data_IF_373964817889
#
_entry.id   IF_373964817889
#
_cell.length_a   1.000
_cell.length_b   1.000
_cell.length_c   1.000
_cell.angle_alpha   90.00
_cell.angle_beta   90.00
_cell.angle_gamma   90.00
#
_symmetry.space_group_name_H-M   'P 1'
#
loop_
_entity.id
_entity.type
_entity.pdbx_description
1 polymer ?
#
# COMPACT_ATOMS: atom_id res chain seq x y z
N UNK A 1 24.32 -18.28 -18.38
CA UNK A 1 23.69 -17.99 -17.16
C UNK A 1 25.20 -17.14 -16.40
N UNK A 2 25.33 -16.17 -16.31
CA UNK A 2 24.56 -14.55 -16.51
C UNK A 2 24.19 -13.84 -14.89
N UNK A 3 25.88 -13.18 -14.96
CA UNK A 3 25.53 -12.80 -12.74
C UNK A 3 24.70 -12.67 -12.36
N UNK A 4 23.52 -12.54 -12.52
CA UNK A 4 22.12 -11.87 -12.00
C UNK A 4 21.05 -12.78 -11.84
N UNK A 5 21.22 -14.11 -12.12
CA UNK A 5 20.44 -15.63 -11.83
C UNK A 5 21.51 -15.60 -10.40
N UNK A 6 22.71 -15.33 -10.46
CA UNK A 6 23.61 -15.60 -9.01
C UNK A 6 22.82 -14.66 -7.73
N UNK A 7 22.82 -13.20 -8.07
CA UNK A 7 22.46 -12.53 -7.59
C UNK A 7 21.01 -12.69 -6.88
N UNK A 8 20.24 -13.46 -7.87
CA UNK A 8 18.80 -13.48 -7.49
C UNK A 8 18.47 -14.87 -6.47
N UNK A 9 19.68 -15.53 -6.87
CA UNK A 9 19.66 -16.51 -6.00
C UNK A 9 19.77 -16.39 -4.29
N UNK A 10 20.89 -15.73 -4.17
CA UNK A 10 21.86 -14.76 -3.27
C UNK A 10 20.38 -13.90 -2.31
N UNK A 11 19.12 -13.41 -2.91
CA UNK A 11 18.21 -12.88 -2.35
C UNK A 11 17.20 -13.54 -2.12
N UNK A 12 17.09 -14.71 -2.30
CA UNK A 12 15.95 -15.68 -2.54
C UNK A 12 15.30 -16.21 -1.22
N UNK A 13 16.21 -16.36 -0.05
CA UNK A 13 16.47 -16.56 1.02
C UNK A 13 16.76 -16.02 2.38
N UNK A 14 15.90 -15.76 2.91
CA UNK A 14 16.95 -15.21 4.51
C UNK A 14 17.47 -16.01 4.51
N UNK A 15 18.83 -15.92 5.11
CA UNK A 15 19.86 -16.78 6.05
C UNK A 15 20.24 -16.09 7.23
N UNK A 16 19.37 -15.69 8.29
CA UNK A 16 20.41 -14.60 9.08
C UNK A 16 20.61 -13.47 8.99
N UNK A 17 21.00 -13.08 7.85
CA UNK A 17 22.08 -12.09 7.44
C UNK A 17 21.69 -10.83 6.20
N UNK A 18 21.48 -9.95 5.98
CA UNK A 18 21.07 -8.71 5.61
C UNK A 18 21.44 -8.93 4.09
N UNK A 19 21.50 -9.60 3.11
CA UNK A 19 22.11 -9.62 1.81
C UNK A 19 22.61 -8.27 0.85
N UNK A 20 23.50 -7.34 1.80
CA UNK A 20 23.78 -6.05 1.26
C UNK A 20 24.52 -5.89 -0.20
N UNK A 21 25.48 -6.73 -0.11
CA UNK A 21 26.16 -6.97 -1.38
C UNK A 21 25.37 -7.57 -2.71
N UNK A 22 24.20 -8.19 -2.58
CA UNK A 22 23.76 -8.61 -3.44
C UNK A 22 22.36 -7.38 -3.80
N UNK A 23 22.17 -6.91 -2.75
CA UNK A 23 21.23 -5.77 -3.36
C UNK A 23 22.40 -5.02 -4.31
N UNK A 24 23.26 -4.13 -3.54
CA UNK A 24 23.81 -3.35 -4.16
C UNK A 24 24.62 -4.05 -5.99
N UNK A 25 24.78 -5.25 -6.08
CA UNK A 25 25.06 -5.89 -7.36
C UNK A 25 23.40 -5.86 -8.20
N UNK A 26 22.27 -5.91 -7.39
CA UNK A 26 21.11 -5.97 -8.12
C UNK A 26 21.08 -4.47 -8.54
N UNK A 27 21.08 -3.77 -7.97
CA UNK A 27 21.30 -1.89 -8.26
C UNK A 27 22.56 -1.56 -9.33
N UNK A 28 23.16 -1.88 -9.20
CA UNK A 28 24.41 -2.17 -10.38
C UNK A 28 23.98 -2.15 -11.69
N UNK A 29 22.73 -3.19 -11.68
CA UNK A 29 22.55 -4.24 -12.85
C UNK A 29 21.14 -4.56 -13.02
N UNK A 30 20.88 -3.37 -13.03
CA UNK A 30 19.01 -2.88 -12.96
C UNK A 30 18.67 -3.25 -14.35
N UNK A 31 19.16 -3.33 -15.35
CA UNK A 31 18.92 -3.66 -16.59
C UNK A 31 18.56 -5.09 -16.51
N UNK A 32 19.53 -5.93 -16.36
CA UNK A 32 19.51 -7.73 -16.34
C UNK A 32 18.78 -7.34 -14.95
N UNK A 33 18.67 -7.34 -13.99
CA UNK A 33 17.79 -8.04 -13.01
C UNK A 33 16.27 -7.55 -13.08
N UNK A 34 16.03 -6.38 -13.81
CA UNK A 34 14.99 -5.89 -13.61
C UNK A 34 13.55 -7.13 -14.17
N UNK A 35 13.94 -7.55 -15.29
CA UNK A 35 12.82 -8.72 -15.86
C UNK A 35 13.13 -9.89 -14.97
N UNK A 36 13.79 -10.36 -14.12
CA UNK A 36 14.41 -11.11 -12.98
C UNK A 36 13.51 -11.39 -12.02
N UNK A 37 13.29 -9.73 -11.45
CA UNK A 37 12.06 -9.06 -10.09
C UNK A 37 11.07 -9.04 -10.49
N UNK A 38 10.53 -8.66 -11.71
CA UNK A 38 9.03 -8.85 -12.10
C UNK A 38 8.89 -10.51 -12.24
N UNK A 39 9.65 -11.27 -12.54
CA UNK A 39 8.80 -12.77 -12.77
C UNK A 39 9.18 -13.17 -11.03
N UNK A 40 9.83 -12.35 -10.39
CA UNK A 40 9.78 -12.93 -9.06
C UNK A 40 8.80 -12.28 -8.37
N UNK A 41 7.92 -11.57 -8.76
CA UNK A 41 6.72 -11.15 -8.40
C UNK A 41 5.85 -12.38 -8.95
N UNK A 42 5.92 -12.63 -10.47
CA UNK A 42 4.61 -13.60 -10.98
C UNK A 42 4.71 -15.07 -10.39
N UNK A 43 6.09 -15.42 -10.46
CA UNK A 43 5.76 -16.79 -9.19
C UNK A 43 5.34 -16.67 -8.44
N UNK A 44 5.36 -15.67 -7.42
CA UNK A 44 4.81 -15.70 -6.35
C UNK A 44 2.93 -15.41 -6.62
N UNK A 45 2.69 -14.90 -7.44
CA UNK A 45 1.16 -14.22 -7.87
C UNK A 45 0.37 -16.33 -8.91
N UNK A 46 1.60 -16.70 -9.01
CA UNK A 46 1.20 -18.16 -9.90
C UNK A 46 1.09 -19.08 -8.68
N UNK A 47 1.56 -19.06 -7.54
CA UNK A 47 2.02 -19.72 -6.14
C UNK A 47 2.28 -19.12 -4.96
N UNK A 48 1.37 -18.50 -4.63
CA UNK A 48 1.63 -17.73 -3.17
C UNK A 48 2.52 -18.41 -2.41
N UNK A 49 2.11 -20.19 -2.05
CA UNK A 49 2.59 -21.16 -1.08
C UNK A 49 4.22 -20.69 -1.03
N UNK A 50 5.32 -20.52 -2.35
CA UNK A 50 6.24 -20.05 -2.01
C UNK A 50 6.73 -19.21 -1.09
N UNK A 51 5.81 -17.94 -0.93
CA UNK A 51 5.92 -17.02 0.16
C UNK A 51 5.45 -17.10 1.69
N UNK A 52 3.98 -17.65 1.88
CA UNK A 52 3.04 -18.13 2.48
C UNK A 52 3.14 -19.30 3.37
N UNK A 53 4.53 -20.63 3.25
CA UNK A 53 4.84 -21.66 3.54
C UNK A 53 5.97 -21.78 3.91
N UNK A 54 6.51 -20.64 3.55
CA UNK A 54 8.13 -20.36 3.71
C UNK A 54 8.80 -18.76 4.81
N UNK A 55 8.75 -19.05 5.59
CA UNK A 55 9.29 -17.90 6.09
C UNK A 55 10.45 -17.23 6.13
N UNK A 56 11.70 -18.06 5.37
CA UNK A 56 12.62 -17.62 5.01
C UNK A 56 12.60 -17.24 3.16
N UNK A 57 11.69 -17.16 2.93
CA UNK A 57 11.19 -16.95 1.24
C UNK A 57 11.03 -15.36 1.72
N UNK A 58 12.13 -14.53 0.98
CA UNK A 58 12.00 -12.86 0.72
C UNK A 58 12.19 -12.48 -0.53
N UNK A 59 12.19 -12.77 -1.53
CA UNK A 59 13.00 -12.79 -3.17
C UNK A 59 11.86 -11.84 -3.72
N UNK A 60 10.44 -11.48 -3.05
CA UNK A 60 9.58 -10.99 -3.44
C UNK A 60 9.58 -9.49 -3.07
N UNK A 61 9.82 -10.07 -1.08
CA UNK A 61 10.16 -8.85 -0.55
C UNK A 61 11.22 -7.41 -1.18
N UNK A 62 12.49 -8.41 -1.14
CA UNK A 62 13.65 -7.62 -1.85
C UNK A 62 12.93 -7.18 -3.60
N UNK A 63 12.26 -7.73 -4.54
CA UNK A 63 11.58 -7.49 -5.45
C UNK A 63 10.80 -6.13 -5.37
N UNK A 64 10.37 -5.96 -4.64
CA UNK A 64 9.37 -4.91 -4.50
C UNK A 64 9.80 -3.60 -4.59
N UNK A 65 10.81 -3.35 -3.23
CA UNK A 65 11.76 -2.29 -2.95
C UNK A 65 12.99 -2.20 -3.72
N UNK A 66 14.02 -3.16 -5.00
CA UNK A 66 14.37 -2.56 -5.90
C UNK A 66 13.48 -2.12 -7.11
N UNK A 67 12.56 -2.34 -7.46
CA UNK A 67 11.31 -2.10 -8.38
C UNK A 67 10.91 -0.56 -7.97
N UNK A 68 10.42 -0.29 -6.88
CA UNK A 68 10.27 0.78 -6.34
C UNK A 68 11.09 1.53 -6.40
N UNK A 69 12.56 1.46 -6.14
CA UNK A 69 13.78 2.27 -6.24
C UNK A 69 14.06 2.66 -7.22
N UNK A 70 13.61 1.54 -8.63
CA UNK A 70 13.94 1.54 -10.41
C UNK A 70 12.99 2.46 -10.90
N UNK A 71 11.57 2.76 -10.04
CA UNK A 71 10.55 3.40 -10.69
C UNK A 71 9.97 2.74 -11.61
N UNK A 72 9.70 1.06 -11.80
CA UNK A 72 9.13 0.35 -12.44
C UNK A 72 8.23 0.14 -12.73
N UNK A 73 7.40 0.73 -13.80
CA UNK A 73 6.24 1.25 -14.00
C UNK A 73 4.89 -0.43 -14.21
N UNK A 74 6.14 -1.39 -14.88
CA UNK A 74 5.58 -2.58 -14.81
C UNK A 74 5.23 -3.73 -13.58
N UNK A 75 5.77 -3.24 -12.68
CA UNK A 75 5.21 -3.44 -11.93
C UNK A 75 4.10 -3.50 -10.91
N UNK A 76 3.89 -2.52 -11.06
CA UNK A 76 2.46 -1.58 -10.38
C UNK A 76 1.41 -2.88 -10.50
N UNK A 77 0.57 -2.99 -11.84
CA UNK A 77 -0.53 -3.82 -11.75
C UNK A 77 -0.11 -5.18 -11.29
N UNK A 78 1.09 -5.70 -11.22
CA UNK A 78 1.51 -6.77 -10.13
C UNK A 78 1.41 -6.75 -8.85
N UNK A 79 2.02 -5.65 -8.43
CA UNK A 79 1.58 -5.19 -7.02
C UNK A 79 0.80 -5.39 -6.52
N UNK A 80 -0.49 -4.41 -7.46
CA UNK A 80 -1.51 -4.35 -7.41
C UNK A 80 -2.62 -6.13 -7.09
N UNK A 81 -2.23 -6.58 -8.19
CA UNK A 81 -2.56 -8.61 -8.13
C UNK A 81 -2.00 -9.12 -6.86
N UNK A 82 -0.77 -8.71 -6.14
CA UNK A 82 -0.16 -9.30 -4.70
C UNK A 82 -1.32 -8.47 -3.76
N UNK A 83 -1.85 -8.01 -3.64
CA UNK A 83 -2.05 -7.04 -1.93
C UNK A 83 -3.77 -7.53 -2.64
N UNK A 84 -4.04 -8.13 -3.40
CA UNK A 84 -5.44 -8.54 -4.06
C UNK A 84 -5.83 -9.88 -4.08
N UNK A 85 -4.49 -10.80 -3.32
CA UNK A 85 -4.84 -11.98 -2.85
C UNK A 85 -5.50 -12.04 -1.42
N UNK A 86 -5.73 -12.90 -0.81
CA UNK A 86 -6.48 -13.28 0.50
C UNK A 86 -5.76 -12.73 1.32
N UNK A 87 -6.49 -11.49 2.18
CA UNK A 87 -6.01 -10.98 3.16
C UNK A 87 -5.23 -11.94 4.79
N UNK A 88 -5.09 -12.84 4.56
CA UNK A 88 -3.87 -13.93 5.40
C UNK A 88 -2.95 -14.26 4.85
N UNK A 89 -2.78 -14.19 3.03
CA UNK A 89 -1.75 -14.83 2.19
C UNK A 89 -0.71 -13.16 2.11
N UNK A 90 -1.28 -12.02 1.95
CA UNK A 90 -1.12 -10.62 2.04
C UNK A 90 -0.33 -10.00 3.68
N UNK A 91 -0.95 -10.73 4.55
CA UNK A 91 -0.28 -10.18 5.52
C UNK A 91 0.71 -11.16 5.93
N UNK A 92 0.79 -12.23 5.77
CA UNK A 92 1.98 -13.49 5.46
C UNK A 92 3.00 -12.70 4.66
N UNK A 93 2.97 -12.30 3.60
CA UNK A 93 3.94 -12.69 2.48
C UNK A 93 4.99 -10.83 2.96
N UNK A 94 4.07 -9.74 3.48
CA UNK A 94 4.30 -8.58 3.26
C UNK A 94 4.37 -8.30 4.63
N UNK A 95 3.77 -8.68 5.97
CA UNK A 95 3.77 -8.29 7.24
C UNK A 95 3.99 -6.77 7.11
N UNK A 96 4.63 -6.42 7.93
CA UNK A 96 5.17 -4.68 7.85
C UNK A 96 5.46 -4.01 6.98
N UNK A 97 5.59 -4.91 6.00
CA UNK A 97 5.76 -3.87 4.59
C UNK A 97 4.71 -3.47 4.28
N UNK A 98 3.24 -3.97 4.80
CA UNK A 98 1.84 -3.29 4.50
C UNK A 98 1.92 -1.99 5.06
N UNK A 99 2.41 -1.70 6.29
CA UNK A 99 1.80 -0.39 6.72
C UNK A 99 3.33 0.32 6.69
N UNK A 100 4.34 -0.17 6.35
CA UNK A 100 5.78 0.15 6.62
C UNK A 100 6.06 1.53 5.21
N UNK A 101 5.40 0.10 4.20
CA UNK A 101 6.51 0.93 3.04
C UNK A 101 5.48 0.22 1.56
N UNK A 102 4.34 -0.10 1.62
CA UNK A 102 3.32 -0.09 0.76
C UNK A 102 3.15 1.09 -0.22
N UNK A 103 2.42 2.58 0.41
CA UNK A 103 2.35 3.54 0.24
C UNK A 103 3.52 3.94 -1.02
N UNK A 104 4.64 3.74 -0.44
CA UNK A 104 5.68 4.08 -1.21
C UNK A 104 6.37 3.36 -2.38
N UNK A 105 6.08 2.13 -2.38
CA UNK A 105 6.20 1.42 -2.99
C UNK A 105 5.21 1.30 -4.35
N UNK A 106 3.67 1.45 -3.92
CA UNK A 106 2.55 1.55 -4.73
C UNK A 106 2.80 3.33 -5.71
N UNK A 107 3.34 4.10 -5.07
CA UNK A 107 3.53 5.50 -5.42
C UNK A 107 4.66 5.20 -6.24
N UNK A 108 6.00 5.33 -5.95
CA UNK A 108 7.26 5.08 -6.60
C UNK A 108 6.50 4.10 -7.78
N UNK A 109 6.31 3.11 -8.20
CA UNK A 109 6.03 2.48 -9.38
C UNK A 109 4.55 2.70 -10.15
N UNK A 110 3.93 3.74 -9.84
CA UNK A 110 2.27 4.21 -10.43
C UNK A 110 2.53 4.63 -11.86
N UNK A 111 1.90 3.91 -12.40
CA UNK A 111 2.03 3.95 -13.61
C UNK A 111 0.98 4.70 -14.58
N UNK A 112 0.00 5.27 -13.84
CA UNK A 112 -1.06 6.03 -14.48
C UNK A 112 -2.63 5.80 -13.91
N UNK A 113 -2.57 4.49 -14.15
CA UNK A 113 -3.89 3.62 -14.05
C UNK A 113 -4.45 3.89 -12.25
N UNK A 114 -5.35 4.66 -12.73
CA UNK A 114 -6.41 5.46 -11.08
C UNK A 114 -7.02 4.01 -10.85
N UNK A 115 -7.56 3.80 -11.58
CA UNK A 115 -8.84 2.67 -11.81
C UNK A 115 -8.37 1.48 -10.63
N UNK A 116 -7.33 1.52 -11.10
CA UNK A 116 -6.46 0.04 -9.88
C UNK A 116 -6.54 0.38 -8.60
N UNK A 117 -5.57 1.40 -7.98
CA UNK A 117 -5.95 1.85 -6.94
C UNK A 117 -7.29 2.19 -6.24
N UNK A 118 -8.30 2.78 -7.09
CA UNK A 118 -10.01 2.90 -6.63
C UNK A 118 -10.37 1.23 -6.64
N UNK A 119 -10.24 0.19 -7.08
CA UNK A 119 -10.60 -1.08 -7.31
C UNK A 119 -9.84 -1.96 -5.97
N UNK A 120 -8.66 -0.94 -5.51
CA UNK A 120 -8.48 -1.72 -4.30
C UNK A 120 -9.15 -1.50 -2.94
N UNK A 121 -8.99 0.32 -3.25
CA UNK A 121 -9.54 0.73 -2.00
C UNK A 121 -11.23 0.52 -1.98
N UNK A 122 -12.03 0.56 -2.90
CA UNK A 122 -13.64 -0.02 -2.50
C UNK A 122 -13.57 -1.48 -2.38
N UNK A 123 -12.69 -2.56 -2.23
CA UNK A 123 -13.06 -3.49 -2.43
C UNK A 123 -12.67 -4.42 -0.54
N UNK A 124 -14.00 -4.42 -0.39
CA UNK A 124 -13.94 -4.75 1.47
C UNK A 124 -13.59 -5.99 1.68
N UNK A 125 -12.85 -6.76 0.50
CA UNK A 125 -12.28 -7.73 0.77
C UNK A 125 -10.39 -8.31 1.07
N UNK A 126 -10.14 -7.01 0.45
CA UNK A 126 -8.53 -6.40 0.77
C UNK A 126 -8.06 -6.35 1.82
N UNK A 127 -7.07 -6.79 2.27
CA UNK A 127 -6.16 -6.81 3.97
C UNK A 127 -6.66 -4.76 3.83
N UNK A 128 -6.79 -4.71 4.83
CA UNK A 128 -7.32 -3.56 5.89
C UNK A 128 -6.08 -2.15 5.41
N UNK A 129 -5.50 -3.07 5.97
CA UNK A 129 -3.83 -1.66 5.86
C UNK A 129 -3.20 -1.71 4.76
N UNK A 130 -3.40 -2.33 4.09
CA UNK A 130 -3.16 -2.47 2.35
C UNK A 130 -4.06 -1.56 1.61
N UNK A 131 -5.24 -1.90 2.26
CA UNK A 131 -6.40 -0.66 1.38
C UNK A 131 -6.46 0.78 2.09
N UNK A 132 -5.95 1.05 3.43
CA UNK A 132 -5.14 2.18 4.18
C UNK A 132 -4.21 2.94 3.22
N UNK A 133 -2.94 2.23 3.05
CA UNK A 133 -1.69 2.41 2.45
C UNK A 133 -1.79 2.38 1.12
N UNK A 134 -2.92 1.88 0.27
CA UNK A 134 -3.16 2.14 -1.20
C UNK A 134 -4.61 3.47 -1.03
N UNK A 135 -5.16 3.98 -0.29
CA UNK A 135 -6.03 5.22 -0.25
C UNK A 135 -4.25 6.14 0.00
N UNK A 136 -3.71 6.38 0.84
CA UNK A 136 -2.27 7.36 0.68
C UNK A 136 -1.56 7.72 -0.36
N UNK A 137 -1.71 7.08 -1.30
CA UNK A 137 -1.59 7.20 -2.80
C UNK A 137 -2.02 8.05 -3.25
N UNK A 138 -3.52 8.27 -2.64
CA UNK A 138 -4.32 9.38 -4.03
C UNK A 138 -3.99 10.46 -2.91
N UNK A 139 -3.97 10.52 -2.00
CA UNK A 139 -3.11 11.69 -1.36
C UNK A 139 -2.14 12.30 -1.77
N UNK A 140 -0.88 11.37 -2.06
CA UNK A 140 0.25 12.15 -2.29
C UNK A 140 0.29 11.91 -3.76
N UNK A 141 -0.33 11.44 -4.84
CA UNK A 141 -0.60 11.97 -5.80
C UNK A 141 -1.54 13.22 -6.51
N UNK A 142 -2.36 13.79 -4.80
CA UNK A 142 -2.85 14.74 -5.14
C UNK A 142 -2.07 15.97 -4.50
N UNK A 143 -1.11 15.73 -3.67
CA UNK A 143 -0.05 16.75 -3.33
C UNK A 143 0.97 16.96 -4.54
N UNK A 144 1.39 15.99 -5.85
CA UNK A 144 2.19 16.54 -6.65
C UNK A 144 1.47 16.54 -7.67
N UNK A 145 -0.11 16.72 -7.71
CA UNK A 145 -1.07 17.56 -8.61
C UNK A 145 -1.29 16.50 -10.04
N UNK A 146 -0.85 15.50 -9.93
CA UNK A 146 -1.60 14.40 -10.65
C UNK A 146 -3.04 13.86 -10.62
N UNK A 147 -3.54 14.10 -9.71
CA UNK A 147 -4.91 14.03 -9.26
C UNK A 147 -5.34 15.61 -8.82
N UNK A 148 -6.42 15.99 -8.97
CA UNK A 148 -6.95 17.19 -8.45
C UNK A 148 -7.84 17.28 -7.23
N UNK A 149 -7.46 17.90 -6.06
CA UNK A 149 -8.12 17.90 -4.61
C UNK A 149 -9.99 18.18 -4.89
N UNK A 150 -10.29 18.95 -5.43
CA UNK A 150 -11.66 18.61 -5.89
C UNK A 150 -12.39 16.70 -6.03
N UNK A 151 -11.39 16.52 -7.28
CA UNK A 151 -11.57 15.25 -7.52
C UNK A 151 -11.26 14.29 -6.23
N UNK A 152 -9.79 14.71 -5.03
CA UNK A 152 -9.91 13.45 -4.17
C UNK A 152 -11.36 14.10 -2.80
N UNK A 153 -11.67 15.31 -2.86
CA UNK A 153 -12.55 15.79 -2.10
C UNK A 153 -14.02 14.68 -2.13
N UNK A 154 -14.54 14.91 -3.41
CA UNK A 154 -15.35 14.21 -4.38
C UNK A 154 -15.24 12.28 -3.90
N UNK A 155 -13.82 11.74 -3.87
CA UNK A 155 -13.67 10.68 -4.07
C UNK A 155 -14.06 10.17 -2.36
N UNK A 156 -13.29 10.80 -1.49
CA UNK A 156 -13.50 10.76 -0.10
C UNK A 156 -15.13 10.56 0.27
N UNK A 157 -15.47 11.20 -0.06
CA UNK A 157 -16.96 11.77 0.36
C UNK A 157 -17.92 10.72 -0.45
N UNK A 158 -17.45 9.81 -1.24
CA UNK A 158 -18.41 8.67 -1.71
C UNK A 158 -17.61 7.76 -1.27
N UNK A 159 -16.90 7.08 -0.88
CA UNK A 159 -16.49 5.88 0.07
C UNK A 159 -17.05 6.39 0.92
N UNK A 160 -17.54 7.74 2.26
CA UNK A 160 -18.05 7.61 3.17
C UNK A 160 -19.54 7.47 3.09
N UNK A 161 -19.79 8.19 1.85
CA UNK A 161 -21.87 7.82 1.47
C UNK A 161 -21.71 6.37 1.43
N UNK A 162 -21.50 5.24 0.18
CA UNK A 162 -21.52 4.80 -0.36
C UNK A 162 -21.33 3.09 0.07
N UNK A 163 -20.12 3.36 1.81
CA UNK A 163 -20.10 2.10 1.94
C UNK A 163 -20.75 1.56 3.36
N UNK A 164 -21.56 0.62 3.61
CA UNK A 164 -22.43 0.46 4.46
C UNK A 164 -21.70 -0.08 5.89
N UNK A 165 -22.06 0.23 6.95
CA UNK A 165 -21.07 -0.05 8.08
C UNK A 165 -21.64 -0.86 9.14
N UNK A 166 -22.66 -2.12 8.77
CA UNK A 166 -22.51 -3.10 9.94
C UNK A 166 -21.74 -3.80 9.74
N UNK A 167 -20.78 -3.98 9.39
CA UNK A 167 -19.34 -4.41 9.57
C UNK A 167 -18.04 -3.86 10.31
N UNK A 168 -17.46 -4.22 11.31
CA UNK A 168 -16.90 -3.49 12.36
C UNK A 168 -15.45 -3.01 11.76
N UNK A 169 -14.75 -3.59 10.67
CA UNK A 169 -13.70 -3.73 10.09
C UNK A 169 -13.87 -2.02 9.25
N UNK A 170 -15.35 -2.27 8.74
CA UNK A 170 -15.41 -0.84 7.93
C UNK A 170 -15.25 0.23 8.76
N UNK A 171 -15.95 0.23 10.13
CA UNK A 171 -15.09 1.61 10.97
C UNK A 171 -13.97 1.27 10.85
N UNK A 172 -12.88 0.87 10.81
CA UNK A 172 -11.41 0.44 11.09
C UNK A 172 -11.33 1.79 9.80
N UNK A 173 -11.67 1.34 9.11
CA UNK A 173 -10.90 2.23 7.35
C UNK A 173 -11.34 3.53 7.13
N UNK A 174 -12.44 3.84 8.30
CA UNK A 174 -12.56 5.32 8.17
C UNK A 174 -11.57 6.21 8.81
N UNK A 175 -10.96 5.05 9.70
CA UNK A 175 -9.83 5.91 10.62
C UNK A 175 -9.15 6.15 9.65
N UNK A 176 -8.79 5.74 8.55
CA UNK A 176 -7.61 5.77 7.45
C UNK A 176 -8.12 7.26 6.55
N UNK A 177 -9.57 7.34 6.18
CA UNK A 177 -9.97 8.65 5.70
C UNK A 177 -9.70 9.86 6.80
N UNK A 178 -9.87 9.67 8.00
CA UNK A 178 -9.49 10.50 8.82
C UNK A 178 -8.46 11.08 8.71
N UNK A 179 -7.29 9.82 8.93
CA UNK A 179 -5.87 10.12 8.76
C UNK A 179 -5.44 11.29 7.51
N UNK A 180 -5.61 10.44 6.66
CA UNK A 180 -5.68 11.40 5.14
C UNK A 180 -6.32 12.92 5.42
N UNK A 181 -7.34 13.19 6.07
CA UNK A 181 -7.44 14.61 6.26
C UNK A 181 -7.08 15.06 6.95
N UNK A 182 -6.76 14.81 8.45
CA UNK A 182 -5.53 14.98 9.05
C UNK A 182 -4.33 15.25 8.63
N UNK A 183 -3.82 14.16 7.65
CA UNK A 183 -2.28 14.82 7.28
C UNK A 183 -2.22 15.21 5.63
N UNK A 184 -3.27 15.21 5.20
CA UNK A 184 -3.33 16.12 3.92
C UNK A 184 -4.03 17.71 4.06
N UNK A 185 -4.65 18.39 5.41
CA UNK A 185 -5.19 19.20 5.90
C UNK A 185 -5.91 19.48 4.89
N UNK A 186 -7.35 18.61 4.89
CA UNK A 186 -8.29 18.53 4.02
C UNK A 186 -9.16 18.89 4.80
N UNK A 187 -9.36 20.56 5.20
CA UNK A 187 -10.50 21.65 6.01
C UNK A 187 -11.46 21.08 5.36
N UNK A 188 -11.98 21.47 4.38
CA UNK A 188 -13.30 20.97 3.50
C UNK A 188 -14.01 19.81 3.97
N UNK A 189 -13.33 18.85 4.53
CA UNK A 189 -13.91 17.60 5.15
C UNK A 189 -14.26 17.55 6.60
N UNK A 190 -13.95 18.69 7.11
CA UNK A 190 -14.34 18.67 8.70
C UNK A 190 -15.73 18.41 9.21
N UNK A 191 -17.07 18.58 8.27
CA UNK A 191 -18.28 18.09 8.63
C UNK A 191 -18.41 16.95 8.26
N UNK A 192 -17.70 16.21 7.17
CA UNK A 192 -17.50 15.32 7.23
C UNK A 192 -17.04 14.32 7.58
N UNK A 193 -15.92 14.72 8.99
CA UNK A 193 -15.58 13.57 9.68
C UNK A 193 -16.38 13.96 10.89
N UNK A 194 -16.79 14.81 11.33
CA UNK A 194 -17.93 15.11 12.71
C UNK A 194 -18.78 14.25 12.19
N UNK A 195 -19.40 13.93 11.33
CA UNK A 195 -20.86 13.03 11.00
C UNK A 195 -20.03 11.21 11.56
N UNK A 196 -18.76 10.94 10.56
CA UNK A 196 -18.53 10.08 11.46
C UNK A 196 -17.98 9.92 13.16
N UNK A 197 -17.91 10.89 13.70
CA UNK A 197 -17.79 10.94 15.03
C UNK A 197 -19.58 10.81 16.06
N UNK A 198 -20.28 11.52 15.27
CA UNK A 198 -21.19 11.44 15.62
C UNK A 198 -22.19 10.14 15.72
N UNK A 199 -21.81 9.41 14.81
CA UNK A 199 -22.37 8.05 14.64
C UNK A 199 -21.87 7.26 15.08
N UNK A 200 -20.68 7.60 15.93
CA UNK A 200 -19.62 6.35 16.43
C UNK A 200 -19.11 5.35 15.09
N UNK A 201 -18.34 5.98 13.79
CA UNK A 201 -17.92 5.46 12.22
C UNK A 201 -16.27 5.63 12.80
N UNK A 202 -15.55 6.06 13.70
CA UNK A 202 -14.42 5.94 13.62
C UNK A 202 -14.09 5.77 15.41
N UNK A 203 -12.72 4.85 15.29
CA UNK A 203 -12.43 4.45 16.66
C UNK A 203 -12.23 5.78 17.16
N UNK A 204 -12.09 6.46 18.43
CA UNK A 204 -11.68 7.54 19.08
C UNK A 204 -10.08 7.11 19.76
N UNK A 205 -9.36 6.06 19.96
CA UNK A 205 -7.89 5.71 20.50
C UNK A 205 -6.77 6.38 19.75
N UNK A 206 -7.27 6.52 18.34
CA UNK A 206 -5.92 7.50 17.59
C UNK A 206 -5.92 8.70 18.22
N UNK A 207 -7.09 9.58 17.77
CA UNK A 207 -7.31 11.08 17.60
C UNK A 207 -8.32 11.85 18.72
N UNK A 208 -8.77 11.09 20.21
CA UNK A 208 -9.70 11.11 20.78
C UNK A 208 -10.27 11.58 20.26
N UNK A 209 -11.55 12.55 20.90
CA UNK A 209 -13.01 13.04 20.48
C UNK A 209 -12.78 13.94 19.19
N UNK A 210 -14.32 14.13 18.74
CA UNK A 210 -14.41 15.33 17.67
C UNK A 210 -13.47 16.62 17.88
N UNK A 211 -13.76 17.15 18.82
CA UNK A 211 -12.73 18.20 19.88
C UNK A 211 -11.38 18.60 19.60
N UNK A 212 -11.22 17.07 20.30
CA UNK A 212 -9.21 16.47 20.03
C UNK A 212 -8.97 16.72 19.28
N UNK A 213 -9.75 16.05 17.94
CA UNK A 213 -8.95 16.09 16.11
C UNK A 213 -9.25 17.20 15.99
N UNK A 214 -9.98 18.04 16.12
CA UNK A 214 -10.81 19.74 15.72
C UNK A 214 -9.47 20.90 16.44
N UNK A 215 -8.72 20.26 17.30
CA UNK A 215 -7.72 21.01 17.70
C UNK A 215 -6.31 20.25 17.36
N UNK A 216 -6.41 19.31 16.54
CA UNK A 216 -4.77 19.08 16.18
C UNK A 216 -4.66 19.21 14.57
N UNK A 217 -6.12 19.46 14.26
CA UNK A 217 -6.06 20.14 13.00
C UNK A 217 -5.36 21.57 12.59
N UNK A 218 -5.28 22.48 13.49
CA UNK A 218 -5.71 23.62 13.95
C UNK A 218 -4.35 23.97 14.26
N UNK A 219 -3.41 23.02 14.66
CA UNK A 219 -1.95 22.97 14.53
C UNK A 219 -1.01 22.89 13.66
#
# INVERSE_FOLDING_TARGET
MGHMHKVINELRYYNGKFPRKALERAMQGKDEVTPLLLKALDEVLEDPAIATEDEDYMLHVYALYLLAQFREQRAFPKIIELILLSPGDVEFMLGDTITESLQNILYSTYNGDLSLLEGVIENPDVELYARGSTLDVLGQLCLDGEISKEYLLAYLRKLINERTYDEEWEKDFNGFIQDMVYEYRLFDMLEDIRSLYDEGQVDPANFGDFDEYLSLMQT
#
